data_IF_677024701264
#
_entry.id   IF_677024701264
#
_cell.length_a   1.000
_cell.length_b   1.000
_cell.length_c   1.000
_cell.angle_alpha   90.00
_cell.angle_beta   90.00
_cell.angle_gamma   90.00
#
_symmetry.space_group_name_H-M   'P 1'
#
loop_
_entity.id
_entity.type
_entity.pdbx_description
1 polymer ?
#
# COMPACT_ATOMS: atom_id res chain seq x y z
N UNK A 1 -26.30 -17.03 9.91
CA UNK A 1 -24.97 -17.23 10.32
C UNK A 1 -24.36 -15.80 10.67
N UNK A 2 -23.00 -15.32 11.95
CA UNK A 2 -22.88 -14.45 11.65
C UNK A 2 -21.86 -14.49 10.60
N UNK A 3 -21.59 -13.34 9.62
CA UNK A 3 -20.57 -12.88 9.28
C UNK A 3 -19.26 -13.68 9.46
N UNK A 4 -18.57 -14.38 9.19
CA UNK A 4 -16.86 -13.95 10.01
C UNK A 4 -15.90 -13.45 10.10
N UNK A 5 -16.38 -12.65 8.76
CA UNK A 5 -15.40 -11.62 7.99
C UNK A 5 -16.41 -10.32 7.29
N UNK A 6 -15.96 -9.13 7.75
CA UNK A 6 -16.23 -7.66 7.71
C UNK A 6 -15.69 -6.63 7.61
N UNK A 7 -15.89 -5.49 6.39
CA UNK A 7 -15.36 -4.70 6.47
C UNK A 7 -14.73 -3.57 7.74
N UNK A 8 -13.77 -3.07 8.36
CA UNK A 8 -13.61 -2.26 8.94
C UNK A 8 -14.30 -1.13 9.13
N UNK A 9 -14.94 -1.30 10.10
CA UNK A 9 -15.91 0.72 10.41
C UNK A 9 -14.72 1.75 10.44
N UNK A 10 -15.54 3.07 10.32
CA UNK A 10 -14.64 3.97 10.57
C UNK A 10 -13.79 4.05 11.55
N UNK A 11 -15.04 3.81 12.82
CA UNK A 11 -14.06 3.79 14.17
C UNK A 11 -13.41 2.79 14.14
N UNK A 12 -13.23 1.50 13.79
CA UNK A 12 -12.65 0.34 13.64
C UNK A 12 -11.60 0.43 13.20
N UNK A 13 -11.16 1.54 12.03
CA UNK A 13 -9.57 1.18 11.05
C UNK A 13 -8.46 1.64 12.28
N UNK A 14 -8.90 3.06 12.49
CA UNK A 14 -7.82 3.66 13.46
C UNK A 14 -7.46 2.38 14.77
N UNK A 15 -8.02 1.28 15.24
CA UNK A 15 -7.57 0.55 16.22
C UNK A 15 -6.97 -0.92 16.32
N UNK A 16 -7.20 -1.23 14.48
CA UNK A 16 -6.62 -2.32 14.08
C UNK A 16 -5.43 -3.41 13.62
N UNK A 17 -4.68 -1.78 13.73
CA UNK A 17 -3.07 -2.14 13.01
C UNK A 17 -2.50 -2.62 14.21
N UNK A 18 -2.65 -2.63 15.31
CA UNK A 18 -1.76 -3.45 16.31
C UNK A 18 -2.43 -4.74 16.53
N UNK A 19 -3.58 -5.25 15.96
CA UNK A 19 -4.01 -6.36 15.98
C UNK A 19 -4.45 -7.62 15.91
N UNK A 20 -4.37 -8.55 16.06
CA UNK A 20 -4.34 -9.76 15.40
C UNK A 20 -5.55 -10.26 14.76
N UNK A 21 -5.10 -11.28 13.95
CA UNK A 21 -6.63 -11.73 13.12
C UNK A 21 -8.11 -11.22 13.36
N UNK A 22 -7.76 -9.88 12.97
CA UNK A 22 -9.27 -9.44 12.90
C UNK A 22 -10.07 -9.37 11.87
N UNK A 23 -11.60 -8.68 11.79
CA UNK A 23 -12.20 -8.87 10.90
C UNK A 23 -12.09 -9.04 9.59
N UNK A 24 -11.27 -7.91 8.90
CA UNK A 24 -10.43 -8.22 7.56
C UNK A 24 -9.62 -9.42 7.30
N UNK A 25 -9.24 -9.69 8.33
CA UNK A 25 -7.68 -10.75 8.36
C UNK A 25 -8.53 -12.07 7.78
N UNK A 26 -8.22 -12.39 6.21
CA UNK A 26 -8.39 -13.44 6.10
C UNK A 26 -7.25 -14.86 6.12
N UNK A 27 -5.78 -14.07 5.84
CA UNK A 27 -4.91 -14.82 6.14
C UNK A 27 -3.86 -14.31 6.87
N UNK A 28 -3.02 -14.76 7.55
CA UNK A 28 -1.77 -13.49 8.22
C UNK A 28 -1.19 -14.65 8.65
N UNK A 29 0.22 -13.93 8.92
CA UNK A 29 1.98 -14.59 9.12
C UNK A 29 1.43 -13.97 11.16
N UNK A 30 1.67 -14.83 11.73
CA UNK A 30 2.16 -14.65 12.90
C UNK A 30 3.59 -14.34 13.31
N UNK A 31 3.91 -13.12 14.16
CA UNK A 31 5.16 -12.99 14.46
C UNK A 31 5.33 -12.45 15.90
N UNK A 32 6.53 -12.36 16.84
CA UNK A 32 6.54 -12.26 18.20
C UNK A 32 7.83 -11.89 18.10
N UNK A 33 8.02 -10.72 19.55
CA UNK A 33 9.67 -10.86 19.96
C UNK A 33 10.67 -11.45 19.92
N UNK A 34 10.09 -12.95 20.12
CA UNK A 34 10.69 -13.94 19.73
C UNK A 34 11.00 -14.90 18.57
N UNK A 35 10.62 -14.67 17.69
CA UNK A 35 10.30 -14.81 16.61
C UNK A 35 9.77 -13.83 15.66
N UNK A 36 10.24 -12.69 15.29
CA UNK A 36 10.22 -11.41 14.82
C UNK A 36 10.14 -11.60 13.21
N UNK A 37 9.45 -10.40 12.73
CA UNK A 37 9.20 -10.31 11.36
C UNK A 37 10.51 -9.95 10.48
N UNK A 38 11.30 -10.67 9.53
CA UNK A 38 12.21 -10.33 9.65
C UNK A 38 13.25 -11.19 9.82
N UNK A 39 13.25 -12.31 10.82
CA UNK A 39 14.02 -12.76 11.48
C UNK A 39 15.35 -12.08 12.54
N UNK A 40 16.33 -12.71 13.04
CA UNK A 40 17.18 -11.83 14.21
C UNK A 40 17.31 -10.89 14.17
N UNK A 41 17.65 -10.18 12.66
CA UNK A 41 18.35 -9.04 12.40
C UNK A 41 16.95 -7.77 12.47
N UNK A 42 15.75 -8.61 12.83
CA UNK A 42 14.34 -7.13 12.65
C UNK A 42 14.05 -6.51 11.19
N UNK A 43 14.92 -6.55 10.02
CA UNK A 43 14.46 -6.32 8.79
C UNK A 43 13.38 -6.59 8.43
N UNK A 44 12.29 -7.00 8.45
CA UNK A 44 10.85 -7.29 7.97
C UNK A 44 10.20 -6.17 7.84
N UNK A 45 9.35 -6.12 6.91
CA UNK A 45 8.70 -5.18 6.29
C UNK A 45 7.64 -3.91 7.01
N UNK A 46 7.37 -4.43 8.33
CA UNK A 46 7.12 -3.64 9.31
C UNK A 46 8.07 -2.55 10.09
N UNK A 47 9.16 -2.82 9.95
CA UNK A 47 10.65 -2.29 10.35
C UNK A 47 11.10 -1.18 9.22
N UNK A 48 10.95 -1.33 8.01
CA UNK A 48 11.18 -0.30 6.87
C UNK A 48 10.07 0.53 7.07
N UNK A 49 8.99 0.86 7.42
CA UNK A 49 8.19 1.67 7.78
C UNK A 49 7.97 2.39 8.89
N UNK A 50 8.90 1.60 9.63
CA UNK A 50 8.77 2.92 11.15
C UNK A 50 9.46 4.06 11.05
N UNK A 51 9.12 5.20 12.13
CA UNK A 51 9.52 6.12 11.90
C UNK A 51 11.15 6.45 12.51
N UNK A 52 11.60 7.38 11.69
CA UNK A 52 13.63 7.14 11.78
C UNK A 52 13.84 7.67 13.29
N UNK A 53 12.54 8.15 14.09
CA UNK A 53 12.87 9.18 15.54
C UNK A 53 12.52 7.75 16.27
N UNK A 54 12.00 6.85 16.10
CA UNK A 54 11.73 5.48 16.81
C UNK A 54 12.65 4.57 16.65
N UNK A 55 13.37 3.92 15.48
CA UNK A 55 14.23 3.00 14.91
C UNK A 55 15.01 3.65 13.58
N UNK A 56 16.43 3.24 13.85
CA UNK A 56 17.24 3.07 13.23
C UNK A 56 17.23 2.74 11.67
N UNK A 57 16.22 2.24 11.25
CA UNK A 57 16.19 1.50 10.04
C UNK A 57 14.91 1.65 9.20
N UNK A 58 14.50 2.70 9.09
CA UNK A 58 13.72 3.66 8.27
C UNK A 58 14.23 3.87 6.92
N UNK A 59 13.82 3.30 5.81
CA UNK A 59 14.26 3.21 4.62
C UNK A 59 13.21 3.64 3.97
N UNK A 60 11.66 3.71 4.19
CA UNK A 60 10.75 4.01 3.22
C UNK A 60 9.61 5.21 3.72
N UNK A 61 9.30 5.90 3.13
CA UNK A 61 8.67 7.02 3.31
C UNK A 61 7.18 7.21 2.23
N UNK A 62 6.14 7.54 2.52
CA UNK A 62 4.88 8.00 1.76
C UNK A 62 5.54 9.00 0.77
N UNK A 63 5.16 9.03 -0.32
CA UNK A 63 5.53 9.80 -1.81
C UNK A 63 4.37 11.24 -1.24
N UNK A 64 5.37 12.10 -2.23
CA UNK A 64 3.85 13.32 -1.64
C UNK A 64 3.01 12.76 -2.57
N UNK A 65 2.99 12.66 -3.83
CA UNK A 65 2.18 11.84 -4.84
C UNK A 65 0.65 11.04 -3.94
N UNK A 66 1.08 10.23 -3.12
CA UNK A 66 0.27 9.62 -1.98
C UNK A 66 -0.29 10.19 -1.08
N UNK A 67 0.26 11.48 -0.12
CA UNK A 67 -0.55 12.39 -0.10
C UNK A 67 -1.47 13.08 -0.08
N UNK A 68 -0.86 13.60 -1.65
CA UNK A 68 -2.02 14.70 -2.65
C UNK A 68 -3.27 13.81 -2.76
N UNK A 69 -3.08 12.43 -3.01
CA UNK A 69 -3.79 11.47 -3.46
C UNK A 69 -5.20 11.70 -2.31
N UNK A 70 -4.43 10.95 -1.21
CA UNK A 70 -5.06 10.68 0.24
C UNK A 70 -5.89 12.31 1.03
N UNK A 71 -5.34 13.48 0.48
CA UNK A 71 -6.01 14.86 0.81
C UNK A 71 -7.01 14.95 -0.02
N UNK A 72 -7.01 14.39 -1.49
CA UNK A 72 -8.42 14.81 -1.83
C UNK A 72 -9.97 14.34 -0.88
N UNK A 73 -9.49 13.61 -0.14
CA UNK A 73 -10.56 13.34 1.03
C UNK A 73 -9.85 13.96 2.62
N UNK A 74 -10.00 14.80 2.97
CA UNK A 74 -9.71 15.56 4.57
C UNK A 74 -10.70 14.40 5.55
N UNK A 75 -11.76 13.85 4.97
CA UNK A 75 -12.27 12.95 5.65
C UNK A 75 -12.20 11.18 6.12
N UNK A 76 -11.03 11.13 5.10
CA UNK A 76 -10.56 9.43 4.78
C UNK A 76 -9.89 9.51 6.00
N UNK A 77 -10.59 8.28 6.61
CA UNK A 77 -9.74 7.59 7.83
C UNK A 77 -8.63 7.17 7.93
N UNK A 78 -7.77 7.32 6.69
CA UNK A 78 -6.68 6.31 6.29
C UNK A 78 -5.44 7.60 6.46
N UNK A 79 -5.76 8.60 6.79
CA UNK A 79 -5.07 9.48 7.36
C UNK A 79 -4.34 9.06 9.13
N UNK A 80 -5.56 8.36 9.67
CA UNK A 80 -5.14 8.26 10.82
C UNK A 80 -3.75 7.15 10.83
N UNK A 81 -3.23 6.15 9.74
CA UNK A 81 -2.19 5.49 9.56
C UNK A 81 -1.04 6.34 8.96
N UNK A 82 -1.23 8.04 9.14
CA UNK A 82 0.25 8.39 8.69
C UNK A 82 0.61 9.41 9.83
N UNK A 83 2.09 9.57 9.54
CA UNK A 83 3.01 10.18 11.06
C UNK A 83 3.75 11.35 10.62
N UNK A 84 3.32 12.35 10.65
CA UNK A 84 4.33 14.11 9.78
C UNK A 84 5.42 13.83 11.20
N UNK A 85 7.20 13.48 10.54
CA UNK A 85 8.16 13.49 11.08
C UNK A 85 8.21 15.41 11.73
N UNK A 86 8.82 15.12 13.43
CA UNK A 86 8.98 16.47 14.01
C UNK A 86 10.13 16.92 13.38
N UNK A 87 10.84 16.57 12.56
CA UNK A 87 12.07 17.01 12.20
C UNK A 87 11.74 17.70 10.49
N UNK A 88 11.89 18.75 10.45
CA UNK A 88 12.14 19.38 9.28
C UNK A 88 13.32 19.47 8.08
N UNK A 89 12.58 19.74 7.10
CA UNK A 89 13.74 19.22 6.06
C UNK A 89 13.25 20.30 5.06
N UNK A 90 13.66 21.58 5.45
CA UNK A 90 13.14 22.66 4.31
C UNK A 90 14.14 23.11 3.60
N UNK A 91 15.64 22.56 3.44
CA UNK A 91 16.44 22.56 2.20
C UNK A 91 15.84 22.39 1.03
N UNK A 92 15.64 23.78 -0.20
CA UNK A 92 15.63 24.07 -1.04
C UNK A 92 13.96 23.81 -1.97
N UNK A 93 12.93 23.87 -0.76
CA UNK A 93 11.84 23.25 -1.28
C UNK A 93 10.54 24.70 -1.90
N UNK A 94 10.17 24.22 -2.63
CA UNK A 94 9.20 25.37 -2.74
C UNK A 94 8.22 25.90 -2.10
N UNK A 95 7.72 27.50 -1.90
CA UNK A 95 6.49 27.62 -1.27
C UNK A 95 5.30 26.99 -1.26
N UNK A 96 4.85 26.57 0.24
CA UNK A 96 4.09 26.15 0.58
C UNK A 96 3.83 24.26 -0.20
N UNK A 97 5.03 23.88 -0.13
CA UNK A 97 5.25 22.54 -0.38
C UNK A 97 5.10 22.13 0.96
N UNK A 98 5.55 20.48 1.22
CA UNK A 98 5.75 20.23 2.68
C UNK A 98 6.90 20.00 2.94
N UNK A 99 6.97 20.40 4.14
CA UNK A 99 8.09 21.16 5.02
C UNK A 99 8.72 19.58 5.37
N UNK A 100 7.80 18.31 5.79
CA UNK A 100 8.41 17.50 6.43
C UNK A 100 7.97 16.15 5.89
N UNK A 101 8.83 15.12 6.19
CA UNK A 101 8.52 13.31 5.44
C UNK A 101 7.01 12.85 6.32
N UNK A 102 6.44 11.97 5.70
CA UNK A 102 5.17 11.58 6.48
C UNK A 102 5.58 9.64 6.44
N UNK A 103 5.35 8.97 7.45
CA UNK A 103 5.58 7.79 7.52
C UNK A 103 4.23 7.03 7.79
N UNK A 104 3.90 5.76 7.02
CA UNK A 104 3.45 4.76 7.41
C UNK A 104 3.46 4.17 8.55
N UNK A 105 2.24 4.43 9.66
CA UNK A 105 1.83 3.47 11.20
C UNK A 105 1.37 2.89 10.90
N UNK A 106 0.99 2.43 9.89
CA UNK A 106 -0.02 0.99 9.75
C UNK A 106 0.64 -0.47 10.19
N UNK A 107 1.98 -0.66 10.98
CA UNK A 107 2.87 -1.57 11.73
C UNK A 107 3.19 -1.22 12.51
N UNK A 108 2.22 -0.87 13.97
CA UNK A 108 3.28 -0.16 15.06
C UNK A 108 3.36 -1.16 15.73
N UNK A 109 3.04 -3.01 16.01
CA UNK A 109 3.30 -3.81 16.64
C UNK A 109 1.74 -4.25 17.66
N UNK A 110 2.06 -5.46 18.15
CA UNK A 110 1.32 -5.68 19.27
C UNK A 110 1.60 -5.03 20.42
N UNK A 111 3.02 -5.11 20.60
CA UNK A 111 3.73 -4.19 22.11
C UNK A 111 3.81 -3.04 21.94
N UNK A 112 3.98 -2.34 20.65
CA UNK A 112 4.29 -1.26 20.03
C UNK A 112 5.78 -1.72 19.57
N UNK A 113 6.03 -2.91 19.35
CA UNK A 113 7.13 -2.90 18.71
C UNK A 113 6.94 -3.51 17.09
N UNK A 114 7.45 -2.62 15.75
CA UNK A 114 6.95 -2.96 14.84
C UNK A 114 7.40 -4.81 14.49
N UNK A 115 8.79 -5.08 15.17
CA UNK A 115 9.46 -6.58 15.11
C UNK A 115 8.12 -7.59 15.63
N UNK A 116 7.29 -7.24 15.97
CA UNK A 116 6.05 -8.22 16.28
C UNK A 116 4.52 -7.65 15.81
N UNK A 117 4.67 -7.21 14.94
CA UNK A 117 3.88 -7.37 14.07
C UNK A 117 3.40 -7.98 13.03
N UNK A 118 1.99 -8.40 13.14
CA UNK A 118 1.80 -9.53 12.07
C UNK A 118 1.54 -8.92 10.75
N UNK A 119 1.77 -10.00 9.74
CA UNK A 119 1.66 -9.22 8.33
C UNK A 119 0.32 -10.20 8.03
N UNK A 120 -0.93 -9.14 7.92
CA UNK A 120 -1.92 -9.55 6.65
C UNK A 120 -1.76 -9.95 5.63
N UNK A 121 -1.64 -10.73 4.93
CA UNK A 121 -1.23 -11.19 3.43
C UNK A 121 -2.41 -11.04 2.89
N UNK A 122 -3.86 -11.15 3.24
CA UNK A 122 -5.04 -11.00 2.15
C UNK A 122 -6.24 -10.79 2.99
N UNK A 123 -6.69 -9.30 2.75
CA UNK A 123 -7.43 -8.75 3.68
C UNK A 123 -8.47 -8.87 2.38
N UNK A 124 -9.87 -8.32 3.79
CA UNK A 124 -11.17 -8.34 2.72
C UNK A 124 -11.61 -6.94 1.89
N UNK A 125 -11.14 -6.27 2.40
CA UNK A 125 -11.06 -4.62 1.60
C UNK A 125 -9.68 -5.08 0.35
N UNK A 126 -9.29 -6.32 0.22
CA UNK A 126 -8.47 -6.11 -1.12
C UNK A 126 -9.49 -7.24 -1.89
N UNK A 127 -10.31 -8.15 -0.95
CA UNK A 127 -11.21 -9.05 -1.65
C UNK A 127 -12.02 -8.24 -2.99
N UNK A 128 -12.63 -7.07 -1.84
CA UNK A 128 -13.75 -6.18 -2.87
C UNK A 128 -13.16 -5.37 -3.96
N UNK A 129 -11.79 -4.90 -3.33
CA UNK A 129 -11.32 -4.14 -4.40
C UNK A 129 -11.09 -5.17 -6.09
N UNK A 130 -10.46 -6.14 -5.63
CA UNK A 130 -10.10 -7.56 -7.07
C UNK A 130 -12.02 -7.96 -7.54
N UNK A 131 -12.61 -8.04 -6.72
CA UNK A 131 -14.04 -7.73 -7.27
C UNK A 131 -14.43 -7.06 -8.00
N UNK A 132 -14.83 -5.78 -7.65
CA UNK A 132 -14.75 -4.48 -8.30
C UNK A 132 -13.84 -4.29 -9.98
N UNK A 133 -12.50 -4.68 -9.20
CA UNK A 133 -11.66 -4.56 -10.64
C UNK A 133 -12.19 -5.90 -12.20
N UNK A 134 -12.61 -7.02 -11.40
CA UNK A 134 -13.00 -7.96 -12.42
C UNK A 134 -14.31 -7.64 -12.62
N UNK A 135 -15.29 -7.06 -11.83
CA UNK A 135 -16.84 -6.62 -12.25
C UNK A 135 -16.45 -5.82 -13.89
N UNK A 136 -15.40 -4.84 -13.36
CA UNK A 136 -15.14 -3.76 -14.38
C UNK A 136 -14.91 -4.45 -16.11
N UNK A 137 -13.79 -5.68 -15.93
CA UNK A 137 -13.51 -6.11 -17.14
C UNK A 137 -14.68 -7.04 -17.50
N UNK A 138 -15.91 -7.37 -16.87
CA UNK A 138 -16.34 -8.32 -17.41
C UNK A 138 -17.59 -7.46 -18.24
N UNK A 139 -18.19 -6.33 -17.31
CA UNK A 139 -19.11 -5.39 -17.32
C UNK A 139 -20.53 -6.00 -17.54
N UNK A 140 -21.55 -5.49 -17.81
CA UNK A 140 -22.75 -5.43 -17.71
C UNK A 140 -23.45 -4.97 -16.14
N UNK A 141 -24.35 -6.64 -16.03
CA UNK A 141 -24.64 -6.14 -14.60
C UNK A 141 -23.70 -6.67 -13.40
N UNK A 142 -22.03 -7.48 -13.92
CA UNK A 142 -20.87 -7.75 -12.94
C UNK A 142 -20.55 -6.23 -12.45
N UNK A 143 -20.73 -5.30 -13.54
CA UNK A 143 -19.57 -4.09 -13.15
C UNK A 143 -20.53 -2.81 -12.37
N UNK A 144 -21.81 -3.31 -12.40
CA UNK A 144 -23.12 -2.59 -11.19
C UNK A 144 -22.61 -3.42 -10.20
N UNK A 145 -22.29 -4.64 -9.94
CA UNK A 145 -21.90 -5.52 -8.57
C UNK A 145 -20.28 -4.76 -8.54
N UNK A 146 -19.87 -4.79 -9.41
CA UNK A 146 -18.21 -4.60 -8.87
C UNK A 146 -18.31 -3.09 -8.24
N UNK A 147 -18.92 -1.98 -9.31
CA UNK A 147 -18.83 -0.46 -8.48
C UNK A 147 -19.66 -0.39 -7.11
N UNK A 148 -20.64 -1.41 -6.98
CA UNK A 148 -20.96 -1.62 -5.69
C UNK A 148 -19.92 -2.14 -4.58
N UNK A 149 -19.22 -2.89 -4.63
CA UNK A 149 -18.16 -3.56 -3.89
C UNK A 149 -16.64 -2.10 -3.73
N UNK A 150 -16.76 -1.24 -4.74
CA UNK A 150 -15.48 -0.75 -4.83
C UNK A 150 -16.89 0.56 -3.73
N UNK A 151 -17.90 1.05 -3.20
CA UNK A 151 -18.65 1.76 -2.92
C UNK A 151 -18.77 1.26 -1.42
N UNK A 152 -18.83 0.23 -1.18
CA UNK A 152 -18.58 -0.67 0.02
C UNK A 152 -17.50 -0.13 0.98
N UNK A 153 -15.98 -0.32 0.14
CA UNK A 153 -14.72 0.22 0.60
C UNK A 153 -15.03 1.42 1.09
N UNK A 154 -15.07 2.58 0.00
CA UNK A 154 -15.14 3.75 0.44
C UNK A 154 -16.04 3.97 1.26
N UNK A 155 -17.47 3.68 1.19
CA UNK A 155 -18.20 4.40 2.50
C UNK A 155 -18.03 3.60 3.69
N UNK A 156 -16.38 2.80 4.16
CA UNK A 156 -16.11 2.18 5.11
C UNK A 156 -14.76 3.08 5.75
N UNK A 157 -14.46 3.63 4.34
CA UNK A 157 -12.96 4.77 4.78
C UNK A 157 -13.44 6.27 4.79
N UNK A 158 -14.66 7.04 4.32
CA UNK A 158 -14.96 8.13 4.82
C UNK A 158 -16.62 8.47 4.64
N UNK A 159 -17.00 9.68 5.09
CA UNK A 159 -18.10 9.79 5.80
C UNK A 159 -18.46 10.93 4.68
N UNK A 160 -17.50 11.36 3.43
CA UNK A 160 -17.80 12.05 2.57
C UNK A 160 -18.49 11.22 1.33
N UNK A 161 -19.64 11.21 1.51
CA UNK A 161 -20.58 10.59 0.20
C UNK A 161 -19.74 11.30 -0.86
N UNK A 162 -19.57 12.52 -1.60
CA UNK A 162 -19.11 12.91 -2.86
C UNK A 162 -17.76 11.45 -3.44
N UNK A 163 -17.32 11.05 -2.75
CA UNK A 163 -16.23 10.52 -3.14
C UNK A 163 -16.25 8.88 -3.63
N UNK A 164 -18.22 8.37 -3.59
CA UNK A 164 -18.84 7.71 -3.91
C UNK A 164 -18.59 7.75 -5.47
N UNK A 165 -18.66 6.49 -5.99
CA UNK A 165 -19.23 6.04 -7.60
C UNK A 165 -20.41 6.32 -7.92
N UNK A 166 -21.12 7.28 -8.62
CA UNK A 166 -22.91 7.07 -9.06
C UNK A 166 -22.76 6.99 -10.19
N UNK A 167 -22.25 7.02 -10.92
CA UNK A 167 -22.40 7.25 -12.52
C UNK A 167 -21.21 5.77 -13.17
N UNK A 168 -22.04 4.52 -13.86
CA UNK A 168 -21.23 3.99 -14.94
C UNK A 168 -20.28 4.45 -15.42
N UNK A 169 -19.69 5.70 -16.19
CA UNK A 169 -18.89 6.54 -16.77
C UNK A 169 -17.54 6.80 -15.81
N UNK A 170 -18.12 6.74 -14.04
CA UNK A 170 -17.05 7.32 -13.45
C UNK A 170 -16.50 5.97 -12.78
N UNK A 171 -16.92 4.66 -13.05
CA UNK A 171 -16.13 3.37 -12.43
C UNK A 171 -15.44 3.16 -13.82
N UNK A 172 -14.26 3.34 -13.58
CA UNK A 172 -12.66 3.00 -14.32
C UNK A 172 -11.98 2.72 -13.39
N UNK A 173 -10.95 1.97 -14.75
CA UNK A 173 -9.58 1.35 -13.52
C UNK A 173 -9.24 2.35 -12.77
N UNK A 174 -9.13 3.47 -13.52
CA UNK A 174 -7.92 4.70 -13.10
C UNK A 174 -8.67 5.18 -11.07
N UNK A 175 -10.19 4.51 -11.44
CA UNK A 175 -10.82 4.83 -10.56
C UNK A 175 -10.67 3.58 -8.88
N UNK A 176 -10.81 2.80 -9.53
CA UNK A 176 -10.26 1.67 -8.84
C UNK A 176 -8.59 1.51 -8.00
N UNK A 177 -8.04 1.95 -8.76
CA UNK A 177 -6.71 1.90 -8.80
C UNK A 177 -6.32 2.72 -7.75
N UNK A 178 -6.78 3.87 -8.04
CA UNK A 178 -6.59 5.41 -6.93
C UNK A 178 -7.30 4.90 -5.55
N UNK A 179 -8.24 4.26 -5.61
CA UNK A 179 -8.96 3.60 -3.99
C UNK A 179 -8.19 2.43 -3.97
N UNK A 180 -7.51 1.91 -4.18
CA UNK A 180 -6.66 0.78 -4.19
C UNK A 180 -5.51 0.74 -3.69
N UNK A 181 -4.33 1.82 -4.25
CA UNK A 181 -3.26 2.34 -3.76
C UNK A 181 -3.48 2.83 -2.44
N UNK A 182 -4.80 3.87 -2.08
CA UNK A 182 -5.05 3.98 -0.41
C UNK A 182 -5.16 3.30 0.46
N UNK A 183 -5.46 2.04 -0.24
CA UNK A 183 -6.06 0.98 0.73
C UNK A 183 -5.17 0.38 1.44
N UNK A 184 -4.24 -0.19 0.18
CA UNK A 184 -3.03 -1.12 -0.15
C UNK A 184 -2.19 -0.82 0.36
N UNK A 185 -1.57 0.87 0.59
CA UNK A 185 -0.41 1.23 0.92
C UNK A 185 0.40 0.44 1.97
N UNK A 186 1.84 0.29 1.41
CA UNK A 186 2.43 -0.86 2.40
C UNK A 186 2.31 -2.19 2.32
N UNK A 187 1.80 -2.41 1.65
CA UNK A 187 1.47 -4.09 1.57
C UNK A 187 1.64 -5.30 0.65
N UNK A 188 2.43 -4.36 0.29
CA UNK A 188 3.59 -4.42 -0.96
C UNK A 188 2.85 -4.80 -2.45
N UNK A 189 1.46 -4.56 -2.73
CA UNK A 189 0.44 -4.88 -4.05
C UNK A 189 0.90 -4.00 -5.21
N UNK A 190 1.29 -2.64 -5.04
CA UNK A 190 1.09 -1.64 -6.18
C UNK A 190 1.44 -1.80 -7.14
N UNK A 191 2.73 -2.69 -7.29
CA UNK A 191 3.73 -2.97 -8.37
C UNK A 191 2.89 -3.99 -9.55
N UNK A 192 2.27 -5.40 -8.53
CA UNK A 192 1.39 -5.89 -9.34
C UNK A 192 0.36 -5.31 -9.72
N UNK A 193 -0.71 -4.35 -9.12
CA UNK A 193 -1.51 -3.33 -9.52
C UNK A 193 -1.18 -3.22 -11.03
N UNK A 194 -0.02 -1.97 -11.00
CA UNK A 194 0.09 -1.80 -12.20
C UNK A 194 0.90 -2.76 -13.42
N UNK A 195 1.32 -3.36 -13.29
CA UNK A 195 2.22 -4.66 -14.00
C UNK A 195 1.27 -5.31 -14.93
N UNK A 196 0.01 -5.99 -13.77
CA UNK A 196 -1.13 -6.96 -14.61
C UNK A 196 -1.90 -5.74 -15.42
N UNK A 197 -2.10 -4.77 -14.95
CA UNK A 197 -2.65 -3.52 -15.75
C UNK A 197 -2.12 -3.20 -17.05
N UNK A 198 -0.71 -3.39 -17.27
CA UNK A 198 -0.04 -2.94 -18.36
C UNK A 198 0.11 -1.58 -18.28
N UNK A 199 0.23 -0.92 -17.15
CA UNK A 199 0.47 0.34 -16.69
C UNK A 199 1.51 0.64 -16.35
N UNK A 200 2.09 2.06 -16.65
CA UNK A 200 3.84 2.67 -16.34
C UNK A 200 3.49 2.45 -14.67
N UNK A 201 4.63 2.32 -14.10
CA UNK A 201 5.56 2.52 -12.73
C UNK A 201 5.49 4.28 -12.50
N UNK A 202 5.09 5.16 -11.91
CA UNK A 202 5.51 6.95 -12.04
C UNK A 202 5.79 7.05 -10.85
N UNK A 203 6.77 7.26 -10.60
CA UNK A 203 7.61 7.77 -9.03
C UNK A 203 7.52 9.26 -9.19
N UNK A 204 5.77 10.20 -8.36
CA UNK A 204 6.00 11.68 -9.18
C UNK A 204 6.13 11.91 -7.48
N UNK A 205 6.11 13.45 -7.47
CA UNK A 205 6.16 14.05 -6.35
C UNK A 205 7.61 13.99 -5.76
N UNK A 206 8.03 14.62 -4.95
CA UNK A 206 8.98 14.50 -4.04
C UNK A 206 9.76 13.03 -3.32
N UNK A 207 10.76 13.53 -2.47
CA UNK A 207 10.84 12.43 -1.30
C UNK A 207 11.47 11.00 -2.00
N UNK A 208 11.68 11.24 -3.61
CA UNK A 208 12.62 10.15 -4.05
C UNK A 208 14.37 10.20 -3.72
N UNK A 209 14.39 9.11 -3.68
CA UNK A 209 16.01 9.18 -3.79
C UNK A 209 16.70 10.19 -5.15
N UNK A 210 17.73 10.92 -4.56
CA UNK A 210 18.45 12.33 -5.38
C UNK A 210 19.37 11.24 -6.93
N UNK A 211 19.95 9.81 -6.41
CA UNK A 211 20.10 9.25 -7.18
C UNK A 211 19.50 8.45 -9.21
N UNK A 212 18.11 8.71 -8.53
CA UNK A 212 17.22 8.33 -9.64
C UNK A 212 16.85 9.58 -10.35
N UNK A 213 16.99 10.69 -10.23
CA UNK A 213 17.04 11.89 -10.93
C UNK A 213 17.34 11.96 -12.59
N UNK A 214 18.25 11.58 -12.22
CA UNK A 214 19.35 12.05 -13.14
C UNK A 214 18.92 10.71 -14.30
N UNK A 215 18.89 9.49 -14.24
CA UNK A 215 18.41 8.85 -14.77
C UNK A 215 17.24 7.96 -15.19
N UNK A 216 16.41 9.07 -15.25
CA UNK A 216 15.31 8.68 -15.88
C UNK A 216 14.03 7.56 -15.01
N UNK A 217 14.79 7.23 -13.79
CA UNK A 217 14.22 5.61 -13.11
C UNK A 217 13.01 5.86 -12.95
N UNK A 218 12.81 7.41 -12.34
CA UNK A 218 10.83 7.40 -12.23
C UNK A 218 10.01 6.82 -12.44
N UNK A 219 9.97 6.71 -13.97
CA UNK A 219 9.02 5.55 -14.81
C UNK A 219 9.85 4.35 -15.36
N UNK A 220 8.89 3.18 -15.03
CA UNK A 220 9.40 1.81 -15.25
C UNK A 220 8.15 1.59 -16.28
N UNK A 221 8.54 0.84 -17.26
CA UNK A 221 7.44 0.73 -18.53
C UNK A 221 7.06 -0.79 -17.86
N UNK A 222 5.73 -1.17 -18.04
CA UNK A 222 5.10 -2.55 -18.32
C UNK A 222 5.70 -3.52 -18.69
N UNK A 223 6.62 -3.46 -19.89
CA UNK A 223 7.93 -4.85 -20.48
C UNK A 223 9.46 -4.47 -19.66
N UNK A 224 9.37 -3.79 -18.69
CA UNK A 224 11.16 -3.46 -18.39
C UNK A 224 11.52 -4.55 -17.42
N UNK A 225 12.50 -4.94 -17.70
CA UNK A 225 13.31 -5.94 -17.47
C UNK A 225 13.60 -6.18 -15.66
N UNK A 226 13.50 -4.86 -15.17
CA UNK A 226 13.53 -4.61 -13.70
C UNK A 226 12.69 -4.50 -12.45
N UNK A 227 11.47 -5.15 -13.64
CA UNK A 227 10.12 -6.13 -12.97
C UNK A 227 10.14 -7.42 -12.94
N UNK A 228 10.83 -7.91 -13.18
CA UNK A 228 11.22 -9.20 -12.71
C UNK A 228 12.17 -9.64 -12.18
N UNK A 229 12.19 -10.41 -10.76
CA UNK A 229 13.50 -10.30 -9.91
C UNK A 229 14.20 -11.23 -10.71
N UNK A 230 15.46 -10.80 -10.78
CA UNK A 230 16.45 -11.61 -11.38
C UNK A 230 16.78 -13.24 -10.62
N UNK A 231 17.26 -14.19 -10.95
CA UNK A 231 17.43 -15.40 -10.94
C UNK A 231 18.84 -15.00 -9.88
N UNK A 232 18.80 -15.72 -8.78
CA UNK A 232 20.30 -15.46 -7.88
C UNK A 232 21.63 -15.61 -8.22
N UNK A 233 22.85 -15.14 -7.85
CA UNK A 233 23.88 -15.50 -9.28
C UNK A 233 24.07 -17.09 -8.97
N UNK A 234 24.31 -17.23 -7.18
CA UNK A 234 24.44 -18.35 -6.92
C UNK A 234 23.45 -19.79 -7.39
N UNK A 235 22.65 -19.38 -7.86
CA UNK A 235 21.78 -20.81 -8.86
C UNK A 235 22.10 -21.02 -9.72
N UNK A 236 22.34 -19.60 -10.36
CA UNK A 236 23.00 -19.79 -11.73
C UNK A 236 24.56 -20.42 -12.08
N UNK A 237 25.08 -20.53 -11.12
CA UNK A 237 27.07 -20.62 -10.74
C UNK A 237 26.08 -22.27 -10.28
N UNK A 238 25.74 -23.01 -9.57
CA UNK A 238 25.17 -23.89 -9.26
C UNK A 238 24.30 -25.01 -10.47
N UNK A 239 23.81 -24.29 -11.49
CA UNK A 239 23.02 -25.22 -12.29
C UNK A 239 23.38 -24.01 -13.87
N UNK A 240 23.91 -24.71 -14.69
CA UNK A 240 25.00 -24.26 -16.02
C UNK A 240 23.49 -24.32 -17.13
N UNK A 241 22.39 -25.16 -16.84
CA UNK A 241 21.21 -24.97 -17.55
C UNK A 241 20.06 -23.58 -17.33
N UNK A 242 20.71 -23.11 -16.32
CA UNK A 242 20.05 -21.90 -15.79
C UNK A 242 20.41 -20.64 -16.92
N UNK A 243 19.16 -20.14 -17.37
CA UNK A 243 19.53 -18.73 -18.05
C UNK A 243 18.99 -17.87 -17.07
N UNK A 244 19.42 -16.43 -17.16
CA UNK A 244 19.04 -15.59 -16.67
C UNK A 244 17.47 -15.13 -17.45
N UNK A 245 16.59 -14.34 -16.64
CA UNK A 245 15.48 -13.78 -17.03
C UNK A 245 16.10 -12.47 -17.77
N UNK A 246 14.95 -12.31 -18.67
CA UNK A 246 16.10 -10.39 -18.89
C UNK A 246 15.59 -9.53 -18.06
#
# INVERSE_FOLDING_TARGET
GKNLYQLYTLDEYPTVWGKEYTSESLFEFYFSLTEPSGGSGGEGAPMVYANEEKVDWNNLILSEDYLNLLDEDPQDVRHCVTEVSAIANNEGLPEGARDKKVYLTKFPGKTGDPRDNNLCIVRLSEIYLNAAEAGLKIGGEQATKGMEYLNDVITNRTTNTAMKVNAAADFTLERILKERRKELVGEGLAVYDYTRNKLPVERKGRWHLTSLDTSGAYTIQPNDSRLAIPIPQTEIDANPNLVQNP
#
